data_IF_009501606755
#
_entry.id   IF_009501606755
#
_cell.length_a   1.000
_cell.length_b   1.000
_cell.length_c   1.000
_cell.angle_alpha   90.00
_cell.angle_beta   90.00
_cell.angle_gamma   90.00
#
_symmetry.space_group_name_H-M   'P 1'
#
loop_
_entity.id
_entity.type
_entity.pdbx_description
1 polymer ?
#
# COMPACT_ATOMS: atom_id res chain seq x y z
N UNK A 1 14.81 3.23 1.82
CA UNK A 1 14.43 2.51 1.11
C UNK A 1 15.70 1.79 0.57
N UNK A 2 15.30 0.06 0.47
CA UNK A 2 16.08 -0.73 -0.20
C UNK A 2 15.71 -1.08 -2.04
N UNK A 3 16.14 -1.02 -2.68
CA UNK A 3 16.77 -1.18 -4.00
C UNK A 3 16.63 -3.15 -4.74
N UNK A 4 15.33 -2.90 -4.83
CA UNK A 4 14.80 -4.28 -5.50
C UNK A 4 15.85 -4.52 -6.44
N UNK A 5 17.18 -4.52 -7.03
CA UNK A 5 18.15 -4.93 -7.73
C UNK A 5 18.96 -5.38 -6.75
N UNK A 6 19.18 -4.41 -5.74
CA UNK A 6 20.56 -4.78 -4.56
C UNK A 6 19.72 -6.23 -3.96
N UNK A 7 18.30 -6.16 -3.79
CA UNK A 7 17.93 -7.40 -3.08
C UNK A 7 18.30 -8.81 -4.22
N UNK A 8 17.71 -8.79 -5.58
CA UNK A 8 18.04 -9.72 -6.53
C UNK A 8 19.44 -9.85 -6.43
N UNK A 9 20.11 -9.03 -6.18
CA UNK A 9 22.36 -9.32 -6.23
C UNK A 9 22.47 -10.05 -5.00
N UNK A 10 21.70 -9.51 -3.99
CA UNK A 10 21.87 -9.97 -2.56
C UNK A 10 21.58 -12.03 -2.70
N UNK A 11 20.60 -11.68 -3.52
CA UNK A 11 19.98 -13.43 -3.16
C UNK A 11 20.74 -14.28 -4.08
N UNK A 12 21.22 -13.37 -4.95
CA UNK A 12 22.04 -14.60 -5.83
C UNK A 12 23.08 -14.87 -5.33
N UNK A 13 23.61 -14.23 -4.55
CA UNK A 13 24.85 -14.30 -3.83
C UNK A 13 24.66 -14.62 -2.80
N UNK A 14 23.75 -14.99 -1.95
CA UNK A 14 23.44 -16.16 -1.17
C UNK A 14 22.89 -17.64 -1.20
N UNK A 15 22.52 -17.42 -2.53
CA UNK A 15 22.51 -19.33 -3.44
C UNK A 15 23.50 -20.04 -3.72
N UNK A 16 24.63 -18.74 -3.68
CA UNK A 16 26.23 -20.07 -4.42
C UNK A 16 25.60 -20.03 -5.99
N UNK A 17 25.21 -19.58 -6.46
CA UNK A 17 24.96 -19.80 -8.16
C UNK A 17 25.24 -18.68 -8.80
N UNK A 18 26.16 -18.89 -10.10
CA UNK A 18 27.03 -17.99 -10.75
C UNK A 18 25.87 -18.00 -12.20
N UNK A 19 24.79 -18.82 -12.50
CA UNK A 19 24.29 -18.88 -13.50
C UNK A 19 22.66 -18.44 -13.46
N UNK A 20 22.35 -17.11 -12.90
CA UNK A 20 21.25 -16.58 -12.72
C UNK A 20 21.38 -15.58 -13.68
N UNK A 21 20.60 -15.20 -14.39
CA UNK A 21 20.46 -13.89 -15.30
C UNK A 21 19.30 -12.80 -14.89
N UNK A 22 19.49 -11.73 -14.50
CA UNK A 22 18.42 -10.76 -14.12
C UNK A 22 17.81 -10.03 -15.29
N UNK A 23 16.79 -10.16 -15.08
CA UNK A 23 16.21 -9.91 -16.38
C UNK A 23 15.33 -8.56 -16.01
N UNK A 24 15.38 -7.27 -16.62
CA UNK A 24 14.38 -5.91 -16.33
C UNK A 24 13.22 -6.02 -17.34
N UNK A 25 11.85 -6.42 -16.58
CA UNK A 25 10.54 -6.40 -17.49
C UNK A 25 10.09 -5.47 -17.33
N UNK A 26 10.47 -3.87 -16.55
CA UNK A 26 9.77 -2.46 -16.26
C UNK A 26 8.94 -3.13 -15.15
N UNK A 27 8.13 -1.64 -15.02
CA UNK A 27 7.02 -1.98 -13.78
C UNK A 27 5.53 -2.57 -14.52
N UNK A 28 5.03 -3.36 -13.70
CA UNK A 28 3.53 -3.97 -14.19
C UNK A 28 2.57 -2.62 -14.05
N UNK A 29 1.17 -2.65 -14.75
CA UNK A 29 0.42 -1.81 -14.55
C UNK A 29 -0.46 -1.43 -13.28
N UNK A 30 -0.21 -0.07 -12.64
CA UNK A 30 -0.32 -0.03 -11.31
C UNK A 30 0.80 -0.18 -10.52
N UNK A 31 1.98 -0.61 -10.81
CA UNK A 31 3.04 -0.98 -9.82
C UNK A 31 3.49 0.35 -9.62
N UNK A 32 3.63 0.68 -8.38
CA UNK A 32 4.46 2.19 -7.96
C UNK A 32 6.55 1.49 -7.80
N UNK A 33 7.33 2.97 -7.95
CA UNK A 33 8.09 2.99 -8.01
C UNK A 33 8.94 2.47 -6.50
N UNK A 34 8.32 3.31 -5.47
CA UNK A 34 8.66 3.56 -4.35
C UNK A 34 7.32 3.35 -3.37
N UNK A 35 7.48 3.06 -2.11
CA UNK A 35 6.56 3.22 -0.92
C UNK A 35 6.28 5.09 -0.20
N UNK A 36 5.51 4.97 0.08
CA UNK A 36 5.16 6.19 1.43
C UNK A 36 4.33 5.24 2.87
N UNK A 37 5.30 5.72 3.62
CA UNK A 37 4.44 5.16 5.18
C UNK A 37 3.75 5.60 5.40
N UNK A 38 3.34 6.96 5.17
CA UNK A 38 2.07 7.48 5.98
C UNK A 38 1.95 8.72 4.89
N UNK A 39 0.52 9.44 4.82
CA UNK A 39 0.55 10.35 3.74
C UNK A 39 0.12 11.48 4.77
N UNK A 40 0.34 12.51 3.67
CA UNK A 40 0.08 13.92 4.25
C UNK A 40 -0.63 13.94 5.23
N UNK A 41 -2.59 13.48 4.85
CA UNK A 41 -3.50 12.85 6.27
C UNK A 41 -3.47 12.35 7.46
N UNK A 42 -1.99 11.91 7.09
CA UNK A 42 -1.97 10.98 8.12
C UNK A 42 -1.06 11.16 9.83
N UNK A 43 -1.64 12.00 10.68
CA UNK A 43 -0.86 12.98 11.30
C UNK A 43 0.05 11.30 12.23
N UNK A 44 1.29 10.72 12.11
CA UNK A 44 2.16 10.40 12.74
C UNK A 44 2.40 10.64 14.32
N UNK A 45 2.03 9.79 15.24
CA UNK A 45 2.79 10.26 16.57
C UNK A 45 3.78 8.79 17.61
N UNK A 46 4.37 9.34 18.24
CA UNK A 46 4.95 7.76 18.90
C UNK A 46 5.09 8.08 20.57
N UNK A 47 3.89 7.66 20.71
CA UNK A 47 3.77 7.67 22.22
C UNK A 47 4.17 6.61 23.14
N UNK A 48 4.64 5.60 22.94
CA UNK A 48 4.81 4.37 23.17
C UNK A 48 6.46 3.61 22.86
N UNK A 49 6.59 3.84 21.77
CA UNK A 49 8.07 3.54 21.42
C UNK A 49 8.65 4.20 20.75
N UNK A 50 10.17 4.89 20.59
CA UNK A 50 10.64 5.89 19.68
C UNK A 50 10.93 5.36 18.00
N UNK A 51 10.64 4.27 17.89
CA UNK A 51 10.81 3.57 16.37
C UNK A 51 9.62 3.18 15.79
N UNK A 52 8.56 3.55 16.41
CA UNK A 52 6.66 2.77 15.96
C UNK A 52 6.33 3.93 16.18
N UNK A 53 5.68 4.67 14.51
CA UNK A 53 4.97 5.64 14.47
C UNK A 53 3.63 5.05 14.72
N UNK A 54 2.54 5.51 15.18
CA UNK A 54 1.25 4.89 15.43
C UNK A 54 0.37 6.70 14.63
N UNK A 55 -0.62 5.85 13.41
CA UNK A 55 -1.56 6.78 12.88
C UNK A 55 -3.17 6.72 13.53
N UNK A 56 -3.46 7.75 14.09
CA UNK A 56 -4.96 7.25 14.57
C UNK A 56 -5.90 7.03 13.52
N UNK A 57 -6.82 5.87 13.54
CA UNK A 57 -8.25 5.94 12.14
C UNK A 57 -9.40 6.67 12.95
N UNK A 58 -10.00 7.02 12.59
CA UNK A 58 -11.20 6.95 13.05
C UNK A 58 -11.74 5.62 12.74
N UNK A 59 -13.08 5.47 14.01
CA UNK A 59 -13.86 3.94 13.37
C UNK A 59 -14.66 4.44 11.90
N UNK A 60 -14.60 3.47 11.72
CA UNK A 60 -16.35 3.23 10.61
C UNK A 60 -17.23 3.05 11.18
N UNK A 61 -18.56 3.85 11.09
CA UNK A 61 -20.04 2.81 11.02
C UNK A 61 -20.68 1.88 10.16
N UNK A 62 -20.10 0.72 11.28
CA UNK A 62 -20.51 -0.62 10.67
C UNK A 62 -21.90 -0.77 10.63
N UNK A 63 -23.08 0.45 10.61
CA UNK A 63 -24.12 0.07 10.05
C UNK A 63 -24.20 0.39 8.43
N UNK A 64 -23.00 1.02 8.32
CA UNK A 64 -23.11 1.58 6.44
C UNK A 64 -23.01 0.51 5.41
N UNK A 65 -22.79 -1.08 5.90
CA UNK A 65 -21.99 -1.80 5.08
C UNK A 65 -23.13 -3.25 5.42
N UNK A 66 -23.34 -4.02 4.66
CA UNK A 66 -23.84 -5.03 4.32
C UNK A 66 -23.03 -6.38 4.56
N UNK A 67 -23.36 -7.35 5.07
CA UNK A 67 -21.88 -8.50 5.49
C UNK A 67 -21.63 -9.33 3.85
N UNK A 68 -21.92 -8.59 2.87
CA UNK A 68 -21.95 -9.37 1.50
C UNK A 68 -20.90 -8.79 1.21
N UNK A 69 -19.79 -7.94 1.68
CA UNK A 69 -18.89 -7.13 1.48
C UNK A 69 -17.47 -8.32 1.25
N UNK A 70 -17.45 -8.88 2.08
CA UNK A 70 -16.94 -9.85 2.80
C UNK A 70 -16.55 -11.54 1.81
N UNK A 71 -17.91 -11.47 0.84
CA UNK A 71 -18.02 -12.40 -0.37
C UNK A 71 -17.08 -12.41 -1.61
N UNK A 72 -16.12 -11.22 -1.52
CA UNK A 72 -15.67 -10.90 -2.63
C UNK A 72 -14.55 -10.41 -2.81
N UNK A 73 -13.01 -10.02 -2.95
CA UNK A 73 -12.25 -9.11 -3.67
C UNK A 73 -13.38 -7.59 -4.46
N UNK A 74 -14.37 -8.14 -5.00
CA UNK A 74 -14.74 -7.00 -5.46
C UNK A 74 -15.76 -5.93 -5.25
N UNK A 75 -16.68 -7.10 -4.08
CA UNK A 75 -17.60 -6.88 -3.16
C UNK A 75 -17.12 -5.86 -2.11
N UNK A 76 -15.81 -6.05 -1.59
CA UNK A 76 -14.60 -5.93 -0.98
C UNK A 76 -14.29 -4.18 -1.10
N UNK A 77 -13.65 -4.04 -2.28
CA UNK A 77 -13.18 -3.06 -2.79
C UNK A 77 -14.64 -1.97 -2.96
N UNK A 78 -15.91 -2.36 -3.74
CA UNK A 78 -16.86 -1.44 -3.68
C UNK A 78 -17.41 -0.60 -2.30
N UNK A 79 -17.17 -1.81 -1.14
CA UNK A 79 -17.68 -1.50 -0.21
C UNK A 79 -16.40 -0.35 0.51
N UNK A 80 -15.38 -0.71 0.20
CA UNK A 80 -14.56 0.35 0.71
C UNK A 80 -14.76 1.43 -0.23
N UNK A 81 -14.85 1.93 -1.26
CA UNK A 81 -15.14 3.02 -2.44
C UNK A 81 -16.49 3.89 -1.82
N UNK A 82 -17.63 2.98 -1.12
CA UNK A 82 -18.70 3.98 -1.03
C UNK A 82 -17.90 4.31 0.73
N UNK A 83 -17.71 3.79 1.30
CA UNK A 83 -17.28 4.15 2.90
C UNK A 83 -15.99 5.47 2.37
N UNK A 84 -15.25 5.29 1.87
CA UNK A 84 -14.07 6.24 1.41
C UNK A 84 -14.87 7.42 0.75
N UNK A 85 -16.20 7.89 0.08
CA UNK A 85 -16.79 8.84 -0.46
C UNK A 85 -17.90 9.04 0.21
N UNK A 86 -18.15 8.79 1.57
CA UNK A 86 -19.06 9.18 2.84
C UNK A 86 -18.83 10.21 3.59
N UNK A 87 -17.23 10.36 3.63
CA UNK A 87 -17.09 11.28 4.43
C UNK A 87 -15.89 12.69 3.65
N UNK A 88 -16.10 13.71 3.84
CA UNK A 88 -15.59 14.46 3.37
C UNK A 88 -14.04 15.13 3.43
N UNK A 89 -13.00 14.06 4.14
CA UNK A 89 -12.07 14.48 4.98
C UNK A 89 -11.10 12.82 4.09
N UNK A 90 -11.61 12.06 3.55
CA UNK A 90 -10.66 11.24 2.95
C UNK A 90 -9.79 11.51 1.74
N UNK A 91 -8.54 11.83 1.40
CA UNK A 91 -7.76 12.26 0.44
C UNK A 91 -8.52 10.67 -0.95
N UNK A 92 -9.09 12.15 -1.77
CA UNK A 92 -9.31 11.31 -3.29
C UNK A 92 -8.42 10.22 -3.70
N UNK A 93 -8.65 8.75 -3.86
CA UNK A 93 -7.66 8.50 -4.94
C UNK A 93 -7.63 8.77 -6.09
N UNK A 94 -6.83 9.58 -6.83
CA UNK A 94 -6.64 9.85 -8.44
C UNK A 94 -7.64 9.30 -9.25
N UNK A 95 -8.20 9.57 -10.21
CA UNK A 95 -8.47 8.79 -11.29
C UNK A 95 -7.07 7.92 -12.21
N UNK A 96 -6.58 8.47 -12.29
CA UNK A 96 -4.79 8.68 -12.49
C UNK A 96 -3.98 8.30 -11.56
N UNK A 97 -2.86 7.76 -11.59
CA UNK A 97 -1.81 7.60 -10.75
C UNK A 97 -0.55 8.42 -11.56
N UNK A 98 -0.10 9.32 -11.58
CA UNK A 98 1.01 10.00 -11.88
C UNK A 98 2.37 9.19 -11.72
N UNK A 99 2.93 8.55 -12.82
CA UNK A 99 4.23 7.61 -12.95
C UNK A 99 5.02 8.60 -13.62
N UNK A 100 5.62 9.63 -12.26
CA UNK A 100 7.35 10.48 -12.83
C UNK A 100 8.50 9.73 -12.12
#
# INVERSE_FOLDING_TARGET
>A
PVRIADVAHHMIEQSGKDDIEIQYTGLREGEKLHEVLSSEAESGDRPLHPLITHVQVPPLSVVAIDESWAESCDLSRHAMLRLARQEDDYVRVPDRIDLR
#
